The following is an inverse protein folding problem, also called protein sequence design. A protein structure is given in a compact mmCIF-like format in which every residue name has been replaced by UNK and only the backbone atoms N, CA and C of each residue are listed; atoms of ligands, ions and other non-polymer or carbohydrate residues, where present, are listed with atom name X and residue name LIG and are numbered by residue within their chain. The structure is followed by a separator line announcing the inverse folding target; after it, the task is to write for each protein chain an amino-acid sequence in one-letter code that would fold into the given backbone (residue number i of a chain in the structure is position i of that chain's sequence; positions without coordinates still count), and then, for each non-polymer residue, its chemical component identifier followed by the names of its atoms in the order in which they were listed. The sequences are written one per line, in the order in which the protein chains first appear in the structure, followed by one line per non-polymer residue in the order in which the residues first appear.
data_IF_022515460833
#
_entry.id   IF_022515460833
#
_cell.length_a   1.000
_cell.length_b   1.000
_cell.length_c   1.000
_cell.angle_alpha   90.00
_cell.angle_beta   90.00
_cell.angle_gamma   90.00
#
_symmetry.space_group_name_H-M   'P 1'
#
loop_
_entity.id
_entity.type
_entity.pdbx_description
1 polymer ?
#
# COMPACT_ATOMS: atom_id res chain seq x y z
N UNK A 1 -14.67 -26.32 13.21
CA UNK A 1 -13.81 -26.28 13.82
C UNK A 1 -12.31 -26.53 13.02
N UNK A 2 -12.00 -25.48 11.84
CA UNK A 2 -10.83 -25.80 10.76
C UNK A 2 -10.67 -24.10 11.04
N UNK A 3 -11.42 -23.12 11.05
CA UNK A 3 -11.08 -21.91 10.95
C UNK A 3 -9.75 -21.15 11.88
N UNK A 4 -9.72 -21.90 12.82
CA UNK A 4 -7.91 -21.26 13.79
C UNK A 4 -7.30 -21.66 13.20
N UNK A 5 -6.98 -23.25 12.80
CA UNK A 5 -5.74 -23.62 12.08
C UNK A 5 -5.82 -22.64 10.62
N UNK A 6 -6.62 -21.95 9.61
CA UNK A 6 -6.14 -21.57 9.07
C UNK A 6 -5.89 -20.22 9.06
N UNK A 7 -6.12 -19.30 9.52
CA UNK A 7 -5.76 -18.07 9.89
C UNK A 7 -4.23 -17.88 10.34
N UNK A 8 -3.78 -19.06 11.41
CA UNK A 8 -2.41 -18.96 11.30
C UNK A 8 -1.49 -19.36 10.64
N UNK A 9 -1.46 -20.31 10.07
CA UNK A 9 -1.12 -20.47 8.64
C UNK A 9 -0.89 -19.28 8.01
N UNK A 10 -2.02 -18.68 7.43
CA UNK A 10 -1.95 -17.51 6.73
C UNK A 10 -1.21 -16.75 7.08
N UNK A 11 -1.12 -15.99 8.70
CA UNK A 11 -0.36 -15.04 9.45
C UNK A 11 1.03 -15.63 9.15
N UNK A 12 1.54 -16.84 9.20
CA UNK A 12 2.59 -17.65 9.33
C UNK A 12 2.80 -17.41 7.68
N UNK A 13 2.44 -17.48 6.69
CA UNK A 13 2.86 -17.33 5.63
C UNK A 13 3.13 -16.06 4.80
N UNK A 14 2.07 -15.18 5.53
CA UNK A 14 2.29 -13.67 5.39
C UNK A 14 3.64 -13.19 5.88
N UNK A 15 4.45 -13.44 7.05
CA UNK A 15 5.21 -13.03 7.63
C UNK A 15 6.11 -13.34 6.98
N UNK A 16 6.33 -14.79 6.76
CA UNK A 16 7.19 -15.53 6.04
C UNK A 16 7.98 -14.97 4.66
N UNK A 17 6.55 -14.50 4.00
CA UNK A 17 6.89 -13.32 2.84
C UNK A 17 7.66 -12.18 2.53
N UNK A 18 6.72 -11.41 3.79
CA UNK A 18 7.41 -10.23 4.10
C UNK A 18 8.51 -10.32 4.25
N UNK A 19 9.15 -11.20 5.03
CA UNK A 19 10.43 -11.35 5.87
C UNK A 19 11.44 -11.45 4.60
N UNK A 20 11.35 -12.64 3.58
CA UNK A 20 11.75 -12.99 2.46
C UNK A 20 11.90 -11.37 1.30
N UNK A 21 10.71 -11.47 1.22
CA UNK A 21 10.52 -9.95 0.42
C UNK A 21 11.38 -9.13 0.45
N UNK A 22 11.30 -8.49 1.66
CA UNK A 22 11.97 -7.41 2.11
C UNK A 22 13.54 -7.54 2.46
N UNK A 23 13.85 -8.80 1.99
CA UNK A 23 15.29 -9.32 2.76
C UNK A 23 15.63 -9.48 1.11
N UNK A 24 15.27 -9.90 0.20
CA UNK A 24 15.44 -10.06 -1.25
C UNK A 24 15.54 -8.68 -1.72
N UNK A 25 14.28 -7.53 -1.78
CA UNK A 25 14.41 -5.89 -2.22
C UNK A 25 15.86 -5.43 -1.58
N UNK A 26 16.29 -5.98 -0.44
CA UNK A 26 17.45 -5.15 0.15
C UNK A 26 18.61 -5.90 -0.45
N UNK A 27 18.36 -7.10 -0.91
CA UNK A 27 19.47 -7.64 -1.64
C UNK A 27 20.20 -6.92 -2.62
N UNK A 28 18.63 -6.46 -3.34
CA UNK A 28 18.63 -6.19 -4.68
C UNK A 28 18.62 -4.29 -4.77
N UNK A 29 18.78 -4.27 -3.42
CA UNK A 29 18.93 -2.30 -2.98
C UNK A 29 17.84 -1.52 -3.78
N UNK A 30 16.59 -2.00 -3.09
CA UNK A 30 15.62 -1.36 -3.44
C UNK A 30 14.92 -1.35 -2.45
N UNK A 31 13.87 -0.81 -2.19
CA UNK A 31 12.87 -0.28 -0.98
C UNK A 31 12.29 -1.69 -0.36
N UNK A 32 12.71 -1.61 0.67
CA UNK A 32 11.70 -2.86 0.95
C UNK A 32 10.46 -3.35 1.22
N UNK A 33 9.41 -2.01 1.07
CA UNK A 33 7.68 -1.73 0.56
C UNK A 33 7.73 -2.82 -0.90
N UNK A 34 8.81 -2.65 -1.71
CA UNK A 34 8.22 -3.29 -3.40
C UNK A 34 8.41 -4.68 -3.00
N UNK A 35 9.47 -5.43 -1.94
CA UNK A 35 9.38 -6.14 -1.81
C UNK A 35 8.35 -7.04 -1.01
N UNK A 36 7.62 -6.99 0.00
CA UNK A 36 5.86 -6.12 0.58
C UNK A 36 5.43 -7.08 -0.59
N UNK A 37 5.06 -6.15 -1.47
CA UNK A 37 4.11 -5.92 -2.00
C UNK A 37 4.05 -6.82 -3.09
N UNK A 38 5.15 -7.45 -3.78
CA UNK A 38 5.89 -7.83 -4.75
C UNK A 38 5.32 -9.59 -4.58
N UNK A 39 5.78 -10.21 -3.02
CA UNK A 39 5.48 -11.01 -2.40
C UNK A 39 4.11 -11.51 -2.16
N UNK A 40 3.20 -10.10 -1.88
CA UNK A 40 1.85 -10.19 -1.20
C UNK A 40 1.09 -10.81 -2.31
N UNK A 41 1.34 -9.82 -3.82
CA UNK A 41 0.95 -10.42 -4.81
C UNK A 41 1.16 -11.77 -5.45
N UNK A 42 2.54 -12.30 -5.12
CA UNK A 42 2.62 -13.56 -5.58
C UNK A 42 2.03 -14.52 -4.58
N UNK A 43 1.84 -14.36 -2.84
CA UNK A 43 0.73 -15.59 -2.50
C UNK A 43 -0.45 -15.33 -2.35
N UNK A 44 -1.18 -14.63 -2.90
CA UNK A 44 -2.70 -14.11 -3.12
C UNK A 44 -3.18 -14.93 -3.67
N UNK A 45 -4.47 -14.94 -3.54
CA UNK A 45 -5.92 -16.00 -3.94
C UNK A 45 -5.80 -16.07 -5.74
N UNK A 46 -4.72 -15.10 -6.02
CA UNK A 46 -5.11 -14.78 -7.41
C UNK A 46 -3.40 -15.87 -8.03
N UNK A 47 -2.79 -15.85 -7.30
CA UNK A 47 -1.02 -16.27 -8.18
C UNK A 47 -1.17 -17.49 -8.07
N UNK A 48 -0.72 -17.65 -6.35
CA UNK A 48 0.14 -19.11 -5.51
C UNK A 48 -1.45 -19.66 -4.70
N UNK A 49 -2.63 -18.94 -4.58
CA UNK A 49 -3.63 -19.67 -3.59
C UNK A 49 -3.18 -20.37 -2.10
N UNK A 50 -1.72 -19.66 -1.64
CA UNK A 50 -1.30 -20.13 -0.52
C UNK A 50 -2.02 -19.23 0.66
N UNK A 51 -2.75 -18.04 0.64
CA UNK A 51 -3.58 -17.30 1.12
C UNK A 51 -4.89 -17.03 0.50
N UNK A 52 -6.27 -18.15 0.72
CA UNK A 52 -7.16 -18.34 0.42
C UNK A 52 -8.74 -17.30 0.51
N UNK A 53 -8.21 -16.69 2.02
CA UNK A 53 -9.45 -16.25 2.38
C UNK A 53 -8.77 -14.61 2.95
N UNK A 54 -9.19 -14.02 2.20
CA UNK A 54 -8.00 -12.68 2.48
C UNK A 54 -9.16 -11.98 3.37
N UNK A 55 -10.61 -12.30 3.77
CA UNK A 55 -11.21 -11.59 5.01
C UNK A 55 -10.86 -11.89 5.91
N UNK A 56 -10.49 -13.26 6.31
CA UNK A 56 -9.52 -13.47 7.57
C UNK A 56 -8.57 -13.00 8.05
N UNK A 57 -7.78 -12.23 6.95
CA UNK A 57 -6.11 -11.42 7.37
C UNK A 57 -6.65 -9.98 7.71
N UNK A 58 -7.55 -9.74 7.11
CA UNK A 58 -7.80 -8.00 7.04
C UNK A 58 -8.28 -7.34 8.23
N UNK A 59 -8.52 -8.02 9.00
CA UNK A 59 -9.21 -7.60 10.41
C UNK A 59 -7.78 -7.10 10.97
N UNK A 60 -6.60 -8.32 10.90
CA UNK A 60 -5.82 -7.90 11.45
C UNK A 60 -4.41 -6.65 10.52
N UNK A 61 -5.05 -7.00 9.53
CA UNK A 61 -4.35 -5.87 8.69
C UNK A 61 -4.59 -4.36 9.18
N UNK A 62 -6.32 -3.88 9.03
CA UNK A 62 -6.49 -3.07 9.51
C UNK A 62 -6.11 -2.78 10.93
N UNK A 63 -6.12 -3.70 11.92
CA UNK A 63 -5.27 -3.40 12.91
C UNK A 63 -4.37 -2.87 13.05
N UNK A 64 -2.91 -3.44 12.69
CA UNK A 64 -1.64 -2.97 11.82
C UNK A 64 -1.67 -1.71 11.35
N UNK A 65 -2.40 -1.14 10.24
CA UNK A 65 -2.44 0.21 10.02
C UNK A 65 -2.49 1.11 10.79
N UNK A 66 -3.72 0.82 12.01
CA UNK A 66 -4.44 1.57 13.15
C UNK A 66 -3.10 1.73 14.01
N UNK A 67 -2.83 0.62 14.31
CA UNK A 67 -1.64 1.01 15.07
C UNK A 67 -0.35 1.61 15.06
N UNK A 68 0.08 1.47 13.23
CA UNK A 68 0.85 2.48 12.53
C UNK A 68 0.85 3.70 12.22
N UNK A 69 -0.52 4.09 12.02
CA UNK A 69 -0.90 5.39 12.14
C UNK A 69 -0.93 5.96 13.79
N UNK A 70 -1.56 5.26 14.56
CA UNK A 70 -1.27 5.49 16.17
C UNK A 70 0.28 5.96 16.56
N UNK A 71 0.85 5.35 15.91
CA UNK A 71 2.19 4.97 16.06
C UNK A 71 3.60 6.56 15.75
N UNK A 72 2.49 6.73 14.37
CA UNK A 72 3.16 7.87 13.61
C UNK A 72 2.31 9.15 14.19
N UNK A 73 1.54 9.14 14.70
CA UNK A 73 0.98 10.58 15.39
C UNK A 73 1.24 10.88 17.10
N UNK A 74 1.75 9.55 17.60
CA UNK A 74 2.74 10.22 18.79
C UNK A 74 4.60 10.91 18.21
N UNK A 75 4.44 10.20 17.21
CA UNK A 75 6.08 10.01 17.14
C UNK A 75 6.06 12.35 16.65
N UNK A 76 5.11 12.40 15.90
CA UNK A 76 4.39 13.73 15.32
C UNK A 76 4.51 14.61 16.81
N UNK A 77 5.40 16.00 16.45
CA UNK A 77 4.55 16.98 17.83
C UNK A 77 3.72 17.68 16.63
N UNK A 78 2.65 18.76 17.66
CA UNK A 78 1.89 19.97 17.34
C UNK A 78 2.73 20.76 16.37
N UNK A 79 4.39 20.88 16.65
CA UNK A 79 4.86 22.22 16.32
C UNK A 79 5.35 22.03 15.31
N UNK A 80 5.98 20.46 15.12
CA UNK A 80 6.12 20.00 13.79
C UNK A 80 4.98 19.87 12.48
N UNK A 81 4.01 19.27 12.71
CA UNK A 81 2.50 19.57 12.12
C UNK A 81 2.68 21.33 11.27
N UNK A 82 2.94 22.44 12.39
CA UNK A 82 2.07 23.32 11.90
C UNK A 82 3.57 23.78 11.08
N UNK A 83 4.48 23.45 11.47
CA UNK A 83 5.68 23.98 10.57
C UNK A 83 5.65 23.18 8.93
N UNK A 84 5.03 21.75 8.81
CA UNK A 84 4.93 21.12 7.55
C UNK A 84 3.54 21.81 7.20
N UNK A 85 2.40 22.33 7.50
CA UNK A 85 1.26 22.19 7.15
C UNK A 85 1.60 23.10 5.81
N UNK A 86 2.03 24.55 5.65
CA UNK A 86 2.14 25.84 5.09
C UNK A 86 2.69 24.95 3.81
N UNK A 87 4.15 24.20 3.82
CA UNK A 87 4.66 23.99 2.61
C UNK A 87 4.12 22.13 2.12
N UNK A 88 3.62 21.31 2.90
CA UNK A 88 3.38 20.15 2.70
C UNK A 88 1.22 20.52 1.88
N UNK A 89 0.95 21.79 2.20
CA UNK A 89 -0.31 22.13 1.83
C UNK A 89 -0.13 22.72 0.52
N UNK A 90 0.77 24.06 0.07
CA UNK A 90 1.15 24.45 -0.80
C UNK A 90 1.45 23.23 -2.08
N UNK A 91 2.71 23.02 -1.33
CA UNK A 91 3.46 22.18 -2.69
C UNK A 91 2.32 20.66 -3.16
N UNK A 92 1.72 20.38 -2.36
CA UNK A 92 0.77 18.94 -2.36
C UNK A 92 -0.59 19.63 -3.43
N UNK A 93 -1.41 20.69 -2.86
CA UNK A 93 -2.00 21.39 -3.93
C UNK A 93 -1.71 21.88 -5.48
N UNK A 94 0.18 22.17 -5.50
CA UNK A 94 0.79 22.79 -6.81
C UNK A 94 1.07 20.94 -7.51
N UNK A 95 1.18 20.17 -6.41
CA UNK A 95 1.58 18.69 -7.22
C UNK A 95 0.44 18.05 -7.57
N UNK A 96 -0.45 18.48 -6.85
CA UNK A 96 -1.94 17.12 -7.63
C UNK A 96 -2.48 18.11 -8.51
N UNK A 97 -2.67 19.67 -8.77
CA UNK A 97 -3.23 20.06 -10.21
C UNK A 97 -2.07 20.18 -11.37
N UNK A 98 -0.75 20.04 -11.25
CA UNK A 98 0.51 19.86 -12.05
C UNK A 98 0.24 18.19 -12.71
N UNK A 99 -0.07 17.41 -11.71
CA UNK A 99 0.19 16.14 -12.06
C UNK A 99 -1.55 15.59 -12.35
N UNK A 100 -2.78 16.35 -12.08
CA UNK A 100 -3.96 16.11 -12.55
C UNK A 100 -3.57 16.74 -14.05
N UNK A 101 -3.22 18.16 -14.57
CA UNK A 101 -3.43 18.51 -15.68
C UNK A 101 -2.58 18.03 -16.43
N UNK A 102 -1.50 17.27 -16.17
CA UNK A 102 -0.65 16.45 -17.31
C UNK A 102 -1.24 15.21 -17.68
N UNK A 103 -1.83 14.32 -16.70
CA UNK A 103 -2.04 13.21 -16.95
C UNK A 103 -3.27 12.76 -17.37
N UNK A 104 -4.62 14.08 -16.95
CA UNK A 104 -5.89 14.00 -17.33
C UNK A 104 -6.01 13.87 -19.32
N UNK A 105 -4.69 15.41 -20.23
CA UNK A 105 -4.89 15.01 -21.42
C UNK A 105 -4.03 13.77 -22.06
N UNK A 106 -3.12 13.35 -21.06
CA UNK A 106 -2.24 11.79 -21.83
C UNK A 106 -3.45 10.83 -21.76
N UNK A 107 -4.37 11.04 -20.95
CA UNK A 107 -5.31 9.79 -20.46
C UNK A 107 -6.16 10.03 -21.44
N UNK A 108 -6.81 11.18 -22.22
CA UNK A 108 -7.67 11.42 -23.55
C UNK A 108 -6.83 10.94 -24.72
N UNK A 109 -5.90 11.09 -24.38
CA UNK A 109 -5.17 10.97 -25.60
C UNK A 109 -5.14 9.14 -25.98
N UNK A 110 -4.63 8.52 -24.80
CA UNK A 110 -4.80 6.82 -24.57
C UNK A 110 -5.85 5.89 -24.47
N UNK A 111 -6.42 6.83 -24.00
CA UNK A 111 -7.78 6.05 -23.45
C UNK A 111 -9.01 6.00 -25.02
N UNK A 112 -8.80 7.38 -25.80
CA UNK A 112 -9.78 7.62 -26.76
C UNK A 112 -11.24 7.74 -26.07
N UNK A 113 -11.45 8.35 -25.16
CA UNK A 113 -12.75 8.47 -24.77
C UNK A 113 -13.48 9.75 -25.02
N UNK A 114 -12.46 10.50 -26.26
CA UNK A 114 -12.62 11.62 -26.62
C UNK A 114 -14.17 11.84 -27.67
N UNK A 115 -14.36 10.53 -28.09
CA UNK A 115 -15.83 9.80 -29.48
C UNK A 115 -16.82 9.94 -28.98
N UNK A 116 -16.95 9.23 -27.32
CA UNK A 116 -18.40 8.59 -27.14
C UNK A 116 -19.06 9.36 -26.42
N UNK A 117 -18.74 10.67 -25.66
CA UNK A 117 -19.42 11.56 -24.89
C UNK A 117 -19.65 13.07 -25.11
N UNK A 118 -19.67 13.48 -26.75
CA UNK A 118 -20.34 14.31 -27.46
C UNK A 118 -21.29 14.31 -28.43
#
# INVERSE_FOLDING_TARGET
MNIEGGLFTDLVVIFAAAAGGGLAARLLRLPALLGYIALGILIGPDVLEFVDDPERVETFANLGVILLLFAIGIEISFREIYQLTRVVVGAGVIQIVLTASAVYPLGLYVLDLGHEEA
#
